data_IF_039035290349
#
_entry.id   IF_039035290349
#
_cell.length_a   1.000
_cell.length_b   1.000
_cell.length_c   1.000
_cell.angle_alpha   90.00
_cell.angle_beta   90.00
_cell.angle_gamma   90.00
#
_symmetry.space_group_name_H-M   'P 1'
#
loop_
_entity.id
_entity.type
_entity.pdbx_description
1 polymer ?
#
# COMPACT_ATOMS: atom_id res chain seq x y z
N UNK A 1 19.09 -7.97 -12.54
CA UNK A 1 18.76 -7.45 -11.78
C UNK A 1 19.16 -5.50 -11.80
N UNK A 2 18.67 -4.72 -12.01
CA UNK A 2 19.13 -3.63 -11.77
C UNK A 2 19.34 -3.13 -10.61
N UNK A 3 20.41 -2.39 -10.43
CA UNK A 3 20.36 -2.22 -8.71
C UNK A 3 19.83 -1.23 -8.75
N UNK A 4 19.54 -0.93 -7.35
CA UNK A 4 18.12 0.41 -6.87
C UNK A 4 19.28 0.98 -6.31
N UNK A 5 19.98 1.37 -6.87
CA UNK A 5 21.38 2.45 -6.25
C UNK A 5 20.91 3.47 -6.45
N UNK A 6 19.68 3.73 -7.16
CA UNK A 6 19.40 5.39 -7.73
C UNK A 6 18.97 6.22 -6.21
N UNK A 7 18.49 5.57 -5.62
CA UNK A 7 17.70 6.13 -4.38
C UNK A 7 19.13 6.47 -3.14
N UNK A 8 19.65 5.66 -3.01
CA UNK A 8 20.99 6.23 -1.75
C UNK A 8 21.78 6.80 -1.52
N UNK A 9 21.73 7.90 -2.81
CA UNK A 9 22.96 9.24 -2.76
C UNK A 9 21.70 10.21 -2.60
N UNK A 10 21.02 10.72 -2.40
CA UNK A 10 19.71 11.31 -2.33
C UNK A 10 19.67 11.42 -0.89
N UNK A 11 19.66 11.01 0.44
CA UNK A 11 19.55 10.23 1.50
C UNK A 11 20.44 11.27 2.54
N UNK A 12 19.71 12.02 3.38
CA UNK A 12 21.35 12.29 4.39
C UNK A 12 21.95 11.44 4.90
N UNK A 13 23.15 11.18 4.99
CA UNK A 13 23.79 10.35 5.77
C UNK A 13 23.19 9.90 7.19
N UNK A 14 22.59 10.97 7.77
CA UNK A 14 22.13 10.44 9.26
C UNK A 14 21.03 9.40 9.06
N UNK A 15 19.99 10.07 8.27
CA UNK A 15 18.82 9.11 8.17
C UNK A 15 19.10 7.91 7.34
N UNK A 16 20.27 8.10 6.44
CA UNK A 16 20.43 6.37 5.85
C UNK A 16 21.28 5.71 6.95
N UNK A 17 22.11 6.17 8.11
CA UNK A 17 22.36 5.62 9.15
C UNK A 17 21.34 5.07 10.02
N UNK A 18 20.23 5.72 10.55
CA UNK A 18 19.15 5.67 10.85
C UNK A 18 18.59 4.94 10.37
N UNK A 19 18.17 4.52 9.25
CA UNK A 19 17.38 3.30 8.55
C UNK A 19 18.27 2.20 8.77
N UNK A 20 19.20 2.14 8.41
CA UNK A 20 19.85 0.83 8.66
C UNK A 20 20.02 -0.11 9.55
N UNK A 21 20.49 0.80 11.18
CA UNK A 21 20.30 0.85 12.40
C UNK A 21 19.41 0.04 12.79
N UNK A 22 18.03 0.85 12.05
CA UNK A 22 16.59 0.25 12.38
C UNK A 22 16.04 -1.31 12.02
N UNK A 23 16.73 -1.66 10.79
CA UNK A 23 16.92 -2.82 10.14
C UNK A 23 17.57 -3.80 10.86
N UNK A 24 18.71 -3.60 10.71
CA UNK A 24 19.67 -4.25 11.47
C UNK A 24 19.39 -4.86 12.79
N UNK A 25 18.57 -4.09 13.61
CA UNK A 25 18.39 -4.37 15.02
C UNK A 25 17.10 -5.06 14.98
N UNK A 26 16.13 -4.82 13.67
CA UNK A 26 14.69 -5.84 13.27
C UNK A 26 15.30 -7.39 13.52
N UNK A 27 16.43 -7.41 12.58
CA UNK A 27 17.06 -8.63 12.06
C UNK A 27 17.75 -9.06 13.54
N UNK A 28 18.57 -8.69 14.43
CA UNK A 28 19.36 -8.96 15.08
C UNK A 28 18.05 -10.16 16.08
N UNK A 29 16.99 -9.25 16.71
CA UNK A 29 15.99 -9.74 17.39
C UNK A 29 15.19 -10.90 16.20
N UNK A 30 15.34 -11.25 15.41
CA UNK A 30 14.31 -11.97 14.45
C UNK A 30 13.18 -11.69 14.24
N UNK A 31 12.72 -10.34 14.46
CA UNK A 31 11.40 -10.04 13.63
C UNK A 31 11.74 -9.59 12.35
N UNK A 32 10.78 -10.49 11.55
CA UNK A 32 10.55 -10.62 10.40
C UNK A 32 9.68 -9.03 9.89
N UNK A 33 10.45 -8.39 8.71
CA UNK A 33 10.45 -7.20 7.98
C UNK A 33 10.13 -7.25 6.59
N UNK A 34 9.55 -6.39 5.91
CA UNK A 34 9.72 -6.07 4.62
C UNK A 34 10.08 -4.67 3.89
N UNK A 35 10.79 -4.61 3.33
CA UNK A 35 11.08 -3.04 2.75
C UNK A 35 9.65 -2.88 1.60
N UNK A 36 8.88 -1.92 1.89
CA UNK A 36 8.12 -1.30 0.87
C UNK A 36 7.83 -0.11 0.48
N UNK A 37 6.97 0.44 0.25
CA UNK A 37 6.83 2.08 -0.07
C UNK A 37 7.49 2.48 -1.53
N UNK A 38 8.45 3.98 -1.87
CA UNK A 38 9.14 4.08 -2.55
C UNK A 38 10.56 3.36 -3.20
N UNK A 39 11.14 2.62 -2.00
CA UNK A 39 12.13 1.64 -2.21
C UNK A 39 11.67 0.47 -2.97
N UNK A 40 11.08 -0.29 -2.63
CA UNK A 40 10.45 -1.42 -3.27
C UNK A 40 9.82 -0.85 -4.65
N UNK A 41 8.97 0.02 -4.40
CA UNK A 41 8.54 0.64 -5.99
C UNK A 41 9.75 1.07 -7.01
N UNK A 42 11.09 1.43 -6.13
CA UNK A 42 12.35 2.11 -6.97
C UNK A 42 12.61 0.87 -8.20
N UNK A 43 12.81 -0.04 -6.73
CA UNK A 43 13.38 -1.67 -7.77
C UNK A 43 12.51 -2.01 -8.73
N UNK A 44 11.27 -2.31 -8.37
CA UNK A 44 10.53 -2.66 -9.97
C UNK A 44 10.78 -1.70 -10.86
N UNK A 45 10.28 -0.86 -10.88
CA UNK A 45 10.15 0.34 -11.79
C UNK A 45 11.01 1.04 -12.38
N UNK A 46 12.09 0.91 -11.63
CA UNK A 46 13.29 1.97 -11.82
C UNK A 46 12.58 3.87 -12.02
N UNK A 47 11.38 4.21 -11.30
CA UNK A 47 11.03 5.02 -10.91
C UNK A 47 11.48 5.77 -9.91
N UNK A 48 12.41 6.98 -9.47
CA UNK A 48 13.25 7.55 -8.48
C UNK A 48 11.92 8.34 -8.38
N UNK A 49 11.29 8.34 -6.78
CA UNK A 49 10.49 9.22 -6.23
C UNK A 49 11.66 9.69 -4.97
N UNK A 50 11.70 11.41 -4.94
CA UNK A 50 11.85 12.15 -3.46
C UNK A 50 10.99 11.02 -2.64
N UNK A 51 10.74 10.19 -1.83
CA UNK A 51 10.81 9.76 -0.27
C UNK A 51 10.97 10.38 1.19
N UNK A 52 10.52 10.87 1.94
CA UNK A 52 11.01 10.98 3.21
C UNK A 52 10.58 10.07 3.95
N UNK A 53 10.07 9.30 3.59
CA UNK A 53 9.32 8.08 4.28
C UNK A 53 9.96 6.76 4.06
N UNK A 54 10.76 5.81 5.14
CA UNK A 54 11.03 4.42 4.87
C UNK A 54 10.45 3.63 5.55
N UNK A 55 9.44 2.54 4.48
CA UNK A 55 8.62 2.38 5.34
C UNK A 55 8.95 0.18 5.20
N UNK A 56 8.50 0.06 6.43
CA UNK A 56 8.63 -1.45 6.86
C UNK A 56 7.71 -2.05 7.13
N UNK A 57 7.28 -3.06 6.57
CA UNK A 57 5.77 -4.03 6.47
C UNK A 57 6.27 -5.23 7.28
N UNK A 58 5.21 -5.48 8.22
CA UNK A 58 5.32 -6.28 9.61
C UNK A 58 4.61 -7.09 9.92
N UNK A 59 4.29 -8.06 9.99
CA UNK A 59 3.19 -8.94 10.55
C UNK A 59 2.20 -8.38 11.50
N UNK A 60 1.06 -7.98 11.67
CA UNK A 60 0.53 -7.80 13.10
C UNK A 60 0.83 -8.46 14.53
N UNK A 61 1.60 -9.18 14.32
CA UNK A 61 2.01 -10.24 15.12
C UNK A 61 3.03 -9.76 16.25
N UNK A 62 3.88 -9.31 15.47
CA UNK A 62 5.00 -7.60 15.51
C UNK A 62 5.40 -7.21 15.31
N UNK A 63 4.33 -6.39 16.10
CA UNK A 63 4.10 -4.98 16.05
C UNK A 63 4.92 -4.65 17.27
N UNK A 64 4.40 -5.06 18.41
CA UNK A 64 5.12 -4.45 19.43
C UNK A 64 6.18 -5.44 19.83
N UNK A 65 6.55 -5.92 19.03
CA UNK A 65 7.61 -6.75 19.55
C UNK A 65 8.70 -5.63 18.78
N UNK A 66 8.38 -5.18 17.09
CA UNK A 66 9.46 -4.16 16.36
C UNK A 66 9.62 -2.59 17.21
N UNK A 67 7.91 -1.94 17.93
CA UNK A 67 8.05 -0.83 18.59
C UNK A 67 8.92 -0.63 19.50
N UNK A 68 8.62 -1.96 20.81
CA UNK A 68 9.36 -2.10 21.92
C UNK A 68 11.48 -2.35 21.65
N UNK A 69 11.32 -3.15 20.83
CA UNK A 69 12.91 -3.15 19.93
C UNK A 69 13.48 -1.24 19.63
N UNK A 70 13.02 -0.77 18.60
CA UNK A 70 13.04 0.61 18.68
C UNK A 70 13.24 1.37 19.80
N UNK A 71 12.11 1.47 20.44
CA UNK A 71 12.17 2.12 21.89
C UNK A 71 13.53 1.75 22.62
N UNK A 72 13.59 0.27 23.02
CA UNK A 72 14.91 -0.17 23.49
C UNK A 72 16.44 0.77 23.21
N UNK A 73 16.45 0.92 21.92
CA UNK A 73 17.87 1.44 21.43
C UNK A 73 17.59 3.15 21.63
N UNK A 74 16.70 3.86 22.15
CA UNK A 74 16.45 5.28 21.92
C UNK A 74 15.11 6.14 21.08
N UNK A 75 14.94 5.01 20.06
CA UNK A 75 13.57 5.71 19.13
C UNK A 75 12.79 6.06 19.99
N UNK A 76 12.21 7.32 19.12
CA UNK A 76 10.85 7.42 20.09
C UNK A 76 9.63 6.75 19.06
N UNK A 77 8.77 5.83 19.54
CA UNK A 77 8.05 5.12 19.22
C UNK A 77 6.55 5.60 19.19
N UNK A 78 5.65 5.53 18.24
CA UNK A 78 4.45 5.99 18.78
C UNK A 78 3.54 5.00 17.16
N UNK A 79 2.50 4.84 18.24
CA UNK A 79 1.28 4.27 16.92
C UNK A 79 0.58 5.11 16.66
N UNK A 80 0.32 5.17 15.77
CA UNK A 80 -0.08 6.91 14.70
C UNK A 80 -1.81 6.42 14.24
N UNK A 81 -1.79 5.38 14.01
CA UNK A 81 -3.30 4.78 13.57
C UNK A 81 -3.19 2.66 14.19
N UNK A 82 -4.17 2.61 15.17
CA UNK A 82 -3.97 1.33 15.84
C UNK A 82 -3.95 -0.46 15.15
N UNK A 83 -4.57 0.74 13.94
CA UNK A 83 -5.50 -0.51 13.14
C UNK A 83 -4.21 -0.86 12.07
N UNK A 84 -2.91 0.19 11.59
CA UNK A 84 -2.41 -0.19 10.46
C UNK A 84 -1.27 0.62 10.22
N UNK A 85 -0.53 1.53 11.31
CA UNK A 85 0.09 2.66 11.36
C UNK A 85 0.97 2.53 12.42
N UNK A 86 2.47 2.54 12.80
CA UNK A 86 3.32 2.54 13.80
C UNK A 86 3.99 3.52 13.37
N UNK A 87 5.50 4.04 14.13
CA UNK A 87 6.39 5.10 13.47
C UNK A 87 7.62 4.83 14.41
N UNK A 88 8.90 5.02 13.96
CA UNK A 88 9.76 5.36 15.01
C UNK A 88 10.54 6.23 14.23
N UNK A 89 11.05 7.05 15.26
CA UNK A 89 11.27 8.50 15.29
C UNK A 89 12.94 8.21 15.63
N UNK A 90 13.84 9.26 14.39
CA UNK A 90 15.44 9.48 15.20
C UNK A 90 15.56 11.22 14.69
N UNK A 91 14.98 12.11 15.71
CA UNK A 91 14.72 13.56 15.34
C UNK A 91 13.52 14.00 14.23
N UNK A 92 13.68 14.42 13.47
CA UNK A 92 13.12 14.65 12.59
C UNK A 92 12.48 13.72 11.33
N UNK A 93 13.20 12.53 11.33
CA UNK A 93 13.15 11.41 10.46
C UNK A 93 12.52 10.19 10.91
N UNK A 94 11.56 9.18 10.42
CA UNK A 94 10.93 8.78 10.58
C UNK A 94 10.85 7.66 9.93
N UNK A 95 11.11 6.22 10.29
CA UNK A 95 9.92 4.73 9.74
C UNK A 95 8.61 4.77 10.38
N UNK A 96 7.61 3.94 8.80
CA UNK A 96 6.85 3.91 9.04
C UNK A 96 6.66 1.99 9.30
N UNK A 97 6.20 1.81 10.31
CA UNK A 97 5.70 0.53 10.79
C UNK A 97 4.42 -0.11 10.31
N UNK A 98 4.24 -0.37 8.92
CA UNK A 98 3.07 -0.60 8.37
C UNK A 98 2.97 -1.62 8.93
N UNK A 99 1.82 -2.32 9.40
CA UNK A 99 1.07 -3.52 9.85
C UNK A 99 -0.30 -3.70 9.11
N UNK A 100 -0.84 -3.20 8.12
CA UNK A 100 -2.51 -3.35 7.83
C UNK A 100 -2.30 -2.35 6.68
N UNK A 101 -3.82 -2.38 6.29
CA UNK A 101 -3.96 -1.12 5.42
C UNK A 101 -4.73 -0.02 6.23
N UNK A 102 -4.64 1.10 5.89
CA UNK A 102 -5.93 2.51 6.34
C UNK A 102 -7.07 2.35 5.98
N UNK A 103 -7.04 1.47 4.95
CA UNK A 103 -8.45 0.90 4.83
C UNK A 103 -9.43 -0.42 5.18
N UNK A 104 -8.84 -0.72 6.04
CA UNK A 104 -8.44 -2.55 6.53
C UNK A 104 -9.19 -3.68 5.84
N UNK A 105 -8.49 -3.54 4.42
CA UNK A 105 -8.52 -4.39 3.67
C UNK A 105 -7.67 -5.44 3.12
N UNK A 106 -6.34 -4.97 3.20
CA UNK A 106 -5.46 -5.25 2.73
C UNK A 106 -4.71 -5.69 4.05
N UNK A 107 -4.75 -6.90 4.53
CA UNK A 107 -3.99 -7.39 6.00
C UNK A 107 -2.50 -7.76 5.81
N UNK A 108 -1.63 -7.63 6.37
CA UNK A 108 -0.22 -8.29 6.28
C UNK A 108 -0.33 -9.70 6.66
N UNK A 109 -0.57 -10.97 5.76
CA UNK A 109 -0.67 -12.07 6.15
C UNK A 109 0.77 -12.93 6.11
N UNK A 110 0.97 -14.32 6.33
CA UNK A 110 2.04 -14.99 5.94
C UNK A 110 2.66 -15.08 4.25
N UNK A 111 1.75 -14.57 3.56
CA UNK A 111 2.03 -15.00 2.01
C UNK A 111 3.13 -13.42 1.71
N UNK A 112 2.64 -12.11 2.24
CA UNK A 112 3.76 -11.45 1.86
C UNK A 112 5.18 -11.88 2.25
N UNK A 113 4.84 -12.61 3.16
CA UNK A 113 6.43 -12.99 3.67
C UNK A 113 6.92 -13.89 2.88
N UNK A 114 6.56 -15.10 2.46
CA UNK A 114 6.68 -16.17 1.68
C UNK A 114 6.97 -16.18 0.20
N UNK A 115 6.40 -15.09 -0.16
CA UNK A 115 6.61 -14.34 -1.48
C UNK A 115 7.62 -13.18 -1.48
N UNK A 116 8.05 -12.74 -0.76
CA UNK A 116 9.07 -11.42 -0.14
C UNK A 116 10.11 -11.69 -1.17
N UNK A 117 10.38 -10.71 -2.04
CA UNK A 117 11.58 -10.57 -3.10
C UNK A 117 12.87 -10.20 -2.35
N UNK A 118 14.25 -11.25 -2.33
CA UNK A 118 15.55 -10.89 -1.70
C UNK A 118 16.13 -9.69 -2.28
N UNK A 119 16.56 -8.46 -2.08
CA UNK A 119 17.09 -7.18 -2.45
C UNK A 119 18.00 -6.46 -1.71
N UNK A 120 18.99 -5.88 -2.40
CA UNK A 120 20.01 -4.84 -1.46
C UNK A 120 19.33 -3.24 -1.10
N UNK A 121 19.14 -2.98 -0.23
CA UNK A 121 18.82 -1.68 0.20
C UNK A 121 19.47 -0.90 1.40
N UNK A 122 20.03 0.16 0.75
CA UNK A 122 21.08 0.44 1.82
C UNK A 122 22.47 0.14 1.84
N UNK A 123 23.17 -1.15 0.96
CA UNK A 123 23.76 -1.89 1.38
C UNK A 123 23.70 -2.68 2.21
N UNK A 124 22.48 -3.16 2.40
CA UNK A 124 22.10 -4.00 3.12
C UNK A 124 21.21 -5.64 3.04
N UNK A 125 21.40 -6.75 2.83
CA UNK A 125 20.32 -7.76 2.40
C UNK A 125 19.14 -7.51 3.39
N UNK A 126 18.10 -7.76 2.39
CA UNK A 126 16.29 -7.18 2.88
C UNK A 126 15.74 -8.08 2.18
N UNK A 127 14.50 -8.20 2.26
CA UNK A 127 13.30 -8.71 1.36
C UNK A 127 12.45 -7.37 1.26
N UNK A 128 12.01 -7.45 0.21
CA UNK A 128 10.73 -6.23 -0.42
C UNK A 128 9.47 -6.75 -0.53
N UNK A 129 8.35 -6.27 -0.24
CA UNK A 129 7.03 -6.52 0.02
C UNK A 129 6.97 -7.05 -1.79
N UNK A 130 6.39 -7.91 -2.36
CA UNK A 130 6.20 -8.65 -3.14
C UNK A 130 5.21 -7.71 -4.36
N UNK A 131 5.43 -7.52 -5.66
CA UNK A 131 4.93 -6.79 -6.74
C UNK A 131 3.29 -6.89 -6.63
N UNK A 132 3.24 -8.24 -6.23
CA UNK A 132 1.33 -7.94 -6.74
C UNK A 132 0.67 -7.60 -5.38
N UNK A 133 1.06 -8.43 -4.44
CA UNK A 133 0.65 -7.17 -2.64
C UNK A 133 1.04 -6.02 -2.61
N UNK A 134 1.92 -4.79 -3.57
CA UNK A 134 1.86 -3.84 -3.56
C UNK A 134 0.79 -3.40 -4.63
N UNK A 135 0.27 -3.80 -6.08
CA UNK A 135 -0.13 -3.43 -6.93
C UNK A 135 -2.07 -3.60 -6.38
N UNK A 136 -1.71 -4.66 -4.85
CA UNK A 136 -3.34 -5.03 -4.25
C UNK A 136 -3.58 -3.73 -3.71
N UNK A 137 -2.23 -3.39 -2.88
CA UNK A 137 -2.85 -2.17 -1.92
C UNK A 137 -2.47 -0.83 -2.54
N UNK A 138 -2.20 -0.66 -3.42
CA UNK A 138 -2.55 0.77 -3.74
C UNK A 138 -3.56 1.19 -5.32
N UNK A 139 -4.03 -0.32 -5.52
CA UNK A 139 -5.11 -0.21 -6.13
C UNK A 139 -6.22 0.35 -5.39
N UNK A 140 -6.46 0.49 -4.19
CA UNK A 140 -7.41 1.02 -3.45
C UNK A 140 -7.47 2.50 -2.83
N UNK A 141 -6.23 3.04 -3.32
CA UNK A 141 -6.07 4.34 -3.00
C UNK A 141 -6.76 5.75 -4.41
N UNK A 142 -7.83 5.75 -3.73
CA UNK A 142 -8.55 6.83 -4.91
C UNK A 142 -9.04 8.04 -4.17
N UNK A 143 -8.50 8.66 -3.63
CA UNK A 143 -8.90 10.15 -3.00
C UNK A 143 -8.76 11.07 -4.21
N UNK A 144 -9.60 12.30 -3.42
CA UNK A 144 -8.90 13.49 -4.46
C UNK A 144 -7.67 13.87 -4.59
N UNK A 145 -7.04 14.22 -3.75
CA UNK A 145 -5.62 14.39 -3.36
C UNK A 145 -4.74 13.37 -3.33
N UNK A 146 -5.15 12.43 -3.67
CA UNK A 146 -3.62 11.04 -3.49
C UNK A 146 -4.58 10.11 -4.69
N UNK A 147 -4.72 9.73 -5.75
CA UNK A 147 -4.51 8.54 -6.52
C UNK A 147 -3.02 8.08 -6.88
N UNK A 148 -2.95 6.60 -6.63
CA UNK A 148 -1.87 6.11 -6.89
C UNK A 148 -1.98 4.74 -7.95
N UNK A 149 -2.57 5.03 -9.22
CA UNK A 149 -3.55 4.47 -9.80
C UNK A 149 -2.40 4.69 -11.10
N UNK A 150 -1.88 5.35 -11.23
CA UNK A 150 -0.21 5.31 -12.30
C UNK A 150 1.19 4.48 -11.42
N UNK A 151 1.20 4.72 -10.53
CA UNK A 151 2.19 3.58 -9.83
C UNK A 151 1.36 2.01 -9.78
N UNK A 152 0.18 1.87 -9.73
CA UNK A 152 -0.33 0.60 -10.36
C UNK A 152 0.09 0.46 -11.50
N UNK A 153 -0.17 1.26 -12.26
CA UNK A 153 -0.07 0.76 -13.78
C UNK A 153 1.49 0.45 -14.51
N UNK A 154 2.31 1.50 -13.68
CA UNK A 154 3.92 1.29 -13.63
C UNK A 154 4.29 -0.33 -13.21
N UNK A 155 3.51 -0.48 -12.45
CA UNK A 155 4.15 -1.90 -11.52
C UNK A 155 3.71 -2.91 -12.51
N UNK A 156 2.48 -2.92 -13.62
CA UNK A 156 2.30 -3.73 -14.11
C UNK A 156 3.08 -3.55 -15.68
N UNK A 157 3.33 -2.32 -15.67
CA UNK A 157 4.40 -2.36 -16.90
C UNK A 157 5.41 -3.43 -16.56
N UNK A 158 6.13 -3.09 -15.20
CA UNK A 158 7.72 -3.10 -15.15
C UNK A 158 7.55 -4.89 -14.69
N UNK A 159 6.11 -5.49 -13.84
CA UNK A 159 6.29 -6.93 -13.52
C UNK A 159 5.12 -7.32 -14.06
N UNK A 160 4.48 -7.10 -15.17
CA UNK A 160 3.29 -8.04 -15.60
C UNK A 160 3.44 -9.35 -15.99
N UNK A 161 4.63 -9.76 -16.64
CA UNK A 161 4.76 -11.00 -17.18
C UNK A 161 5.37 -12.02 -15.91
N UNK A 162 5.83 -11.35 -14.73
CA UNK A 162 6.45 -12.06 -13.54
C UNK A 162 5.37 -12.51 -12.80
N UNK A 163 4.16 -11.48 -12.60
CA UNK A 163 3.64 -11.64 -11.43
C UNK A 163 3.03 -13.03 -11.37
N UNK A 164 2.81 -13.51 -10.80
CA UNK A 164 1.77 -14.32 -10.48
C UNK A 164 0.07 -14.21 -10.54
N UNK A 165 0.19 -14.24 -11.05
CA UNK A 165 -1.64 -13.50 -11.65
C UNK A 165 -2.80 -14.67 -11.37
N UNK A 166 -2.62 -15.54 -10.78
CA UNK A 166 -3.87 -16.32 -9.94
C UNK A 166 -3.80 -16.01 -8.48
N UNK A 167 -2.90 -15.56 -8.10
CA UNK A 167 -2.57 -14.91 -6.44
C UNK A 167 -3.18 -13.64 -6.74
N UNK A 168 -2.87 -13.08 -7.55
CA UNK A 168 -3.14 -11.69 -7.82
C UNK A 168 -4.31 -11.09 -7.60
N UNK A 169 -5.42 -12.12 -8.44
CA UNK A 169 -6.91 -12.91 -9.00
C UNK A 169 -7.48 -13.35 -7.50
N UNK A 170 -6.64 -13.45 -6.49
CA UNK A 170 -7.54 -14.19 -5.50
C UNK A 170 -7.40 -13.21 -4.71
N UNK A 171 -6.32 -12.30 -4.04
CA UNK A 171 -5.98 -11.14 -3.39
C UNK A 171 -7.40 -10.38 -3.77
N UNK A 172 -7.45 -10.05 -5.01
CA UNK A 172 -8.81 -8.99 -4.66
C UNK A 172 -9.98 -9.90 -4.72
N UNK A 173 -10.53 -11.09 -4.81
CA UNK A 173 -11.46 -11.92 -4.57
C UNK A 173 -13.09 -11.32 -5.07
N UNK A 174 -13.58 -11.01 -4.32
CA UNK A 174 -14.96 -10.36 -4.44
C UNK A 174 -15.10 -8.63 -4.95
N UNK A 175 -13.74 -8.23 -4.94
CA UNK A 175 -13.11 -6.42 -5.36
C UNK A 175 -12.79 -7.18 -6.85
N UNK A 176 -12.91 -8.45 -7.61
CA UNK A 176 -12.35 -8.08 -9.14
C UNK A 176 -12.46 -7.01 -9.92
N UNK A 177 -13.80 -6.06 -9.98
CA UNK A 177 -14.17 -5.03 -10.12
C UNK A 177 -12.76 -4.06 -10.08
N UNK A 178 -12.47 -3.52 -8.87
CA UNK A 178 -11.31 -2.90 -8.58
C UNK A 178 -9.81 -3.53 -9.76
N UNK A 179 -9.66 -4.21 -9.56
CA UNK A 179 -8.46 -4.84 -11.16
C UNK A 179 -8.75 -4.76 -11.81
N UNK A 180 -9.83 -5.12 -12.38
CA UNK A 180 -9.97 -5.01 -13.89
C UNK A 180 -10.32 -3.50 -14.41
N UNK A 181 -10.49 -3.10 -12.93
CA UNK A 181 -11.11 -1.21 -14.18
C UNK A 181 -9.50 -0.46 -13.88
N UNK A 182 -8.46 -0.90 -13.54
CA UNK A 182 -6.83 -0.19 -13.72
C UNK A 182 -6.22 -1.20 -14.97
N UNK A 183 -6.92 -2.41 -14.91
CA UNK A 183 -6.49 -3.94 -15.99
C UNK A 183 -7.22 -2.93 -17.54
N UNK A 184 -8.21 -2.40 -17.48
CA UNK A 184 -8.97 -1.87 -18.33
C UNK A 184 -7.86 -0.78 -18.97
N UNK A 185 -7.74 0.54 -17.90
CA UNK A 185 -6.71 1.93 -17.81
C UNK A 185 -5.68 1.84 -18.39
N UNK A 186 -4.76 0.69 -17.90
CA UNK A 186 -3.37 0.35 -18.36
C UNK A 186 -3.60 0.09 -19.55
N UNK A 187 -4.23 -0.87 -20.68
CA UNK A 187 -4.05 -0.92 -21.77
C UNK A 187 -4.78 0.28 -22.93
N UNK A 188 -5.41 1.22 -22.09
CA UNK A 188 -5.71 2.75 -22.75
C UNK A 188 -4.44 3.75 -22.37
N UNK A 189 -3.40 3.22 -21.11
CA UNK A 189 -2.14 3.87 -20.79
C UNK A 189 -1.44 3.92 -22.30
N UNK A 190 -0.82 2.12 -21.96
CA UNK A 190 0.19 1.49 -22.84
C UNK A 190 -0.48 0.36 -23.93
N UNK A 191 -1.11 0.54 -24.89
CA UNK A 191 -2.29 0.37 -25.78
C UNK A 191 -0.76 -0.62 -26.48
N UNK A 192 0.57 -0.47 -26.46
CA UNK A 192 1.65 -1.39 -27.38
C UNK A 192 2.19 -2.63 -26.28
N UNK A 193 1.62 -2.30 -24.98
CA UNK A 193 2.09 -3.00 -24.05
C UNK A 193 1.14 -4.14 -23.36
N UNK A 194 -0.45 -4.10 -23.53
CA UNK A 194 -1.50 -4.73 -23.34
C UNK A 194 -0.79 -6.31 -23.41
N UNK A 195 -0.21 -6.99 -23.84
CA UNK A 195 0.49 -8.04 -23.83
C UNK A 195 1.24 -8.64 -22.19
N UNK A 196 1.56 -7.82 -21.68
CA UNK A 196 1.76 -7.96 -20.15
C UNK A 196 0.98 -8.54 -19.07
N UNK A 197 -0.30 -8.43 -19.91
CA UNK A 197 -1.68 -8.76 -19.16
C UNK A 197 -1.46 -9.61 -19.78
N UNK A 198 -1.51 -11.23 -19.42
CA UNK A 198 -2.00 -11.92 -19.82
C UNK A 198 -3.51 -11.84 -20.26
N UNK A 199 -3.81 -12.75 -21.55
CA UNK A 199 -4.94 -12.91 -22.14
C UNK A 199 -6.47 -13.32 -21.61
N UNK A 200 -5.65 -14.98 -20.98
CA UNK A 200 -6.93 -15.10 -20.30
C UNK A 200 -7.63 -14.29 -18.68
N UNK A 201 -6.37 -13.90 -18.06
CA UNK A 201 -6.65 -12.63 -17.02
C UNK A 201 -8.35 -11.44 -17.17
N UNK A 202 -7.90 -11.45 -18.56
CA UNK A 202 -9.06 -9.71 -19.16
C UNK A 202 -10.06 -11.08 -19.13
N UNK A 203 -10.14 -12.20 -20.00
CA UNK A 203 -11.46 -12.74 -20.37
C UNK A 203 -12.10 -13.37 -19.24
N UNK A 204 -11.41 -14.04 -18.14
CA UNK A 204 -11.78 -14.40 -16.83
C UNK A 204 -12.48 -13.33 -16.24
N UNK A 205 -11.47 -12.03 -16.15
CA UNK A 205 -12.43 -10.68 -15.41
C UNK A 205 -13.71 -10.37 -16.31
N UNK A 206 -13.59 -10.17 -17.82
CA UNK A 206 -14.97 -9.93 -18.53
C UNK A 206 -16.04 -10.56 -17.88
N UNK A 207 -15.73 -12.51 -18.21
CA UNK A 207 -16.84 -13.22 -18.13
C UNK A 207 -17.61 -12.99 -16.86
N UNK A 208 -16.49 -12.57 -15.53
CA UNK A 208 -17.06 -11.97 -14.26
C UNK A 208 -18.00 -11.03 -14.44
N UNK A 209 -18.04 -9.89 -15.27
CA UNK A 209 -18.75 -8.87 -15.75
C UNK A 209 -19.97 -9.29 -16.44
N UNK A 210 -19.71 -10.08 -17.59
CA UNK A 210 -20.88 -10.43 -18.02
C UNK A 210 -22.03 -11.49 -17.47
N UNK A 211 -21.63 -11.70 -16.70
CA UNK A 211 -22.51 -13.02 -15.05
C UNK A 211 -22.89 -11.78 -13.85
N UNK A 212 -21.89 -10.94 -14.16
CA UNK A 212 -22.33 -9.81 -13.05
C UNK A 212 -24.01 -9.23 -14.41
N UNK A 213 -23.61 -8.52 -15.16
CA UNK A 213 -25.02 -7.81 -15.71
C UNK A 213 -25.82 -8.76 -15.60
N UNK A 214 -25.88 -10.04 -15.90
CA UNK A 214 -27.22 -10.72 -15.85
C UNK A 214 -28.40 -11.09 -14.25
N UNK A 215 -27.73 -10.64 -13.28
CA UNK A 215 -28.09 -10.80 -12.03
C UNK A 215 -28.77 -9.79 -11.97
N UNK A 216 -29.59 -9.82 -11.42
CA UNK A 216 -30.66 -8.81 -10.69
C UNK A 216 -29.78 -7.49 -9.90
N UNK A 217 -30.34 -6.31 -9.72
CA UNK A 217 -29.31 -5.68 -8.44
C UNK A 217 -29.99 -6.28 -7.22
N UNK A 218 -28.54 -6.16 -6.53
CA UNK A 218 -28.57 -5.83 -5.10
C UNK A 218 -29.34 -5.44 -4.48
N UNK A 219 -30.45 -5.98 -3.30
CA UNK A 219 -31.29 -5.18 -3.08
C UNK A 219 -30.36 -3.92 -1.35
N UNK A 220 -29.55 -4.90 -1.26
CA UNK A 220 -28.74 -4.32 0.14
C UNK A 220 -28.05 -2.87 -0.92
N UNK A 221 -28.66 -1.87 -0.13
CA UNK A 221 -27.63 -0.38 -0.52
C UNK A 221 -26.53 -0.63 0.21
N UNK A 222 -25.22 -1.44 -0.13
CA UNK A 222 -24.07 -0.95 -0.14
C UNK A 222 -23.10 -0.12 -0.47
N UNK A 223 -22.48 1.34 0.28
CA UNK A 223 -21.65 1.52 -0.67
C UNK A 223 -20.43 1.37 -0.11
N UNK A 224 -19.75 0.50 -1.78
CA UNK A 224 -17.99 0.32 -1.39
C UNK A 224 -17.16 1.50 -1.55
N UNK A 225 -17.70 2.57 -2.29
CA UNK A 225 -16.66 3.51 -2.69
C UNK A 225 -15.70 3.97 -1.50
N UNK A 226 -16.37 4.16 -0.42
CA UNK A 226 -15.77 4.16 0.93
C UNK A 226 -14.34 3.22 1.61
N UNK A 227 -14.00 2.29 0.74
CA UNK A 227 -12.99 1.97 0.69
C UNK A 227 -11.69 2.18 -0.64
N UNK A 228 -12.56 3.02 -1.25
CA UNK A 228 -11.55 3.61 -1.79
C UNK A 228 -11.40 5.09 -2.07
N UNK A 229 -12.20 5.50 -1.32
CA UNK A 229 -11.77 7.01 -0.73
C UNK A 229 -12.28 7.35 0.84
N UNK A 230 -11.71 7.95 1.78
CA UNK A 230 -12.34 8.19 2.90
C UNK A 230 -13.62 8.89 3.14
N UNK A 231 -13.48 10.04 2.29
CA UNK A 231 -14.30 11.34 2.47
C UNK A 231 -15.42 11.71 1.26
N UNK A 232 -15.22 11.04 0.04
CA UNK A 232 -15.51 11.07 -1.05
C UNK A 232 -17.19 10.32 -1.18
N UNK A 233 -17.36 9.61 -0.58
CA UNK A 233 -18.48 8.44 -0.50
C UNK A 233 -19.47 8.73 1.03
N UNK A 234 -18.88 9.69 1.42
CA UNK A 234 -19.93 9.84 2.75
C UNK A 234 -21.30 10.44 2.35
N UNK A 235 -21.51 11.18 1.66
CA UNK A 235 -22.67 11.95 1.59
C UNK A 235 -23.75 10.62 1.24
N UNK A 236 -22.96 9.53 0.08
CA UNK A 236 -24.22 8.45 0.20
C UNK A 236 -24.60 7.70 1.35
N UNK A 237 -23.31 7.52 2.50
CA UNK A 237 -23.60 6.79 3.36
C UNK A 237 -24.67 7.87 4.55
N UNK A 238 -24.23 8.64 4.78
CA UNK A 238 -25.18 9.44 5.63
C UNK A 238 -25.91 10.26 5.30
N UNK A 239 -26.43 10.20 4.07
CA UNK A 239 -27.72 11.49 3.94
C UNK A 239 -28.06 10.37 2.95
N UNK A 240 -27.82 9.46 1.65
CA UNK A 240 -28.92 8.36 0.44
C UNK A 240 -28.84 6.84 1.80
N UNK A 241 -28.54 6.72 2.74
CA UNK A 241 -28.95 5.56 3.63
C UNK A 241 -28.05 4.36 2.94
N UNK A 242 -26.80 4.46 2.72
CA UNK A 242 -26.05 3.05 1.95
C UNK A 242 -25.77 2.70 3.35
N UNK A 243 -25.41 1.42 3.46
CA UNK A 243 -24.62 1.21 4.35
C UNK A 243 -22.93 0.66 4.17
N UNK A 244 -22.19 1.43 5.30
CA UNK A 244 -20.41 1.69 4.29
C UNK A 244 -20.06 -0.11 4.52
N UNK A 245 -19.30 -0.14 3.37
CA UNK A 245 -18.40 -1.39 3.30
C UNK A 245 -17.14 -1.52 4.43
N UNK A 246 -16.76 -0.57 4.84
CA UNK A 246 -15.66 -0.10 5.63
C UNK A 246 -16.12 -1.97 6.67
N UNK A 247 -14.69 -1.95 7.77
CA UNK A 247 -15.11 -2.81 8.68
C UNK A 247 -15.60 -1.89 9.51
N UNK A 248 -16.12 -2.66 10.86
CA UNK A 248 -16.69 -2.01 12.10
C UNK A 248 -15.28 -1.38 12.86
N UNK A 249 -14.32 -1.94 12.93
CA UNK A 249 -12.49 -1.54 13.63
C UNK A 249 -12.60 -0.03 12.57
N UNK A 250 -13.00 0.27 11.47
CA UNK A 250 -12.34 1.32 11.22
C UNK A 250 -13.38 2.36 11.71
N UNK A 251 -12.63 3.18 12.53
CA UNK A 251 -13.79 4.44 13.85
C UNK A 251 -13.17 5.88 12.56
N UNK A 252 -14.73 6.24 11.52
CA UNK A 252 -15.14 7.34 11.02
C UNK A 252 -14.73 8.09 11.60
N UNK A 253 -15.05 8.12 12.93
CA UNK A 253 -15.09 9.60 13.97
C UNK A 253 -13.59 9.73 14.53
N UNK A 254 -12.44 8.74 14.65
CA UNK A 254 -10.99 9.29 14.35
C UNK A 254 -10.49 9.81 13.23
N UNK A 255 -10.93 9.07 11.88
CA UNK A 255 -10.01 9.92 10.96
C UNK A 255 -10.92 11.13 10.77
N UNK A 256 -12.13 10.95 10.38
CA UNK A 256 -12.84 12.59 10.78
C UNK A 256 -12.20 13.38 11.31
N UNK A 257 -11.83 13.51 12.41
CA UNK A 257 -10.82 13.89 13.52
C UNK A 257 -10.00 14.38 12.86
N UNK A 258 -9.06 13.36 12.21
CA UNK A 258 -7.79 13.45 11.96
C UNK A 258 -7.50 15.01 10.47
N UNK A 259 -8.42 14.20 9.97
CA UNK A 259 -8.45 14.94 8.47
C UNK A 259 -8.96 16.61 8.66
N UNK A 260 -9.98 17.00 10.01
CA UNK A 260 -9.96 18.28 9.93
C UNK A 260 -9.27 19.04 10.75
N UNK A 261 -8.22 18.05 11.76
CA UNK A 261 -6.89 18.59 12.46
C UNK A 261 -5.63 18.94 11.39
N UNK A 262 -5.90 18.26 10.04
CA UNK A 262 -4.94 18.35 9.14
C UNK A 262 -5.19 19.60 7.99
N UNK A 263 -5.92 20.23 7.89
CA UNK A 263 -6.65 20.83 7.61
C UNK A 263 -6.67 21.99 7.93
N UNK A 264 -6.79 21.98 9.54
CA UNK A 264 -6.62 23.32 10.09
C UNK A 264 -5.06 23.47 10.17
N UNK A 265 -3.54 22.85 9.92
CA UNK A 265 -2.48 22.51 10.50
C UNK A 265 -1.86 22.96 9.07
N UNK A 266 -2.79 23.20 7.80
CA UNK A 266 -2.10 23.17 6.45
C UNK A 266 -1.62 24.73 6.26
N UNK A 267 -0.63 25.26 6.33
CA UNK A 267 -0.65 26.55 6.09
C UNK A 267 -1.10 27.54 4.93
N UNK A 268 -2.38 28.14 4.97
CA UNK A 268 -2.73 28.93 3.56
C UNK A 268 -1.55 28.83 2.39
N UNK A 269 -1.98 28.78 1.72
CA UNK A 269 -0.62 29.07 0.40
C UNK A 269 -0.75 30.79 0.19
N UNK A 270 0.84 31.09 0.86
CA UNK A 270 0.41 32.78 -0.01
C UNK A 270 0.23 33.44 -0.85
N UNK A 271 -0.50 33.94 -1.48
CA UNK A 271 -0.98 34.79 -2.53
C UNK A 271 0.43 35.70 -3.30
#
# INVERSE_FOLDING_TARGET
MRSCISNENDIDPKTRDFYRKAMALADSMHIPFLVGGAFAFNCYTGINRRTKDFDLFVHPRDVQRIMEAFSSVGYRTEITAPHWLGKAFDGEDFIDIIFGSGKGINDIDDEWFDFAVPEVILGMEVKLCPPEEIVWSKSYLMERERYDGADVAHLLLACGESLDWERLLRRFNDHWPVLYSHLVLFMFIYPSEKKRIPEWVMRELAGRLEKELALPPVEEKLCRGTLLSKTQYLYDVEQKGFRDARPVTYDIREESRRLSAKEEASPMPAQ
#
